data_IF_221666899878
#
_entry.id   IF_221666899878
#
_cell.length_a   1.000
_cell.length_b   1.000
_cell.length_c   1.000
_cell.angle_alpha   90.00
_cell.angle_beta   90.00
_cell.angle_gamma   90.00
#
_symmetry.space_group_name_H-M   'P 1'
#
loop_
_entity.id
_entity.type
_entity.pdbx_description
1 polymer ?
#
# COMPACT_ATOMS: atom_id res chain seq x y z
N UNK A 1 3.59 -2.80 0.41
CA UNK A 1 3.74 -1.78 -1.29
C UNK A 1 1.98 -2.75 -1.83
N UNK A 2 1.56 -4.24 -1.49
CA UNK A 2 0.50 -4.96 -1.95
C UNK A 2 -0.41 -4.09 -1.26
N UNK A 3 -0.43 -4.27 0.27
CA UNK A 3 -1.21 -3.56 1.51
C UNK A 3 -1.33 -2.03 1.53
N UNK A 4 -0.16 -1.07 0.46
CA UNK A 4 -0.61 -0.04 0.24
C UNK A 4 -1.16 0.39 -1.02
N UNK A 5 -1.24 -0.38 -1.98
CA UNK A 5 -1.89 -0.63 -3.07
C UNK A 5 -3.32 -0.70 -2.70
N UNK A 6 -3.13 -1.58 -1.35
CA UNK A 6 -5.26 -1.47 -1.36
C UNK A 6 -5.57 -0.52 -0.35
N UNK A 7 -4.65 0.04 0.77
CA UNK A 7 -5.38 1.16 1.27
C UNK A 7 -5.49 2.22 0.54
N UNK A 8 -4.84 2.59 -0.50
CA UNK A 8 -5.20 3.96 -1.69
C UNK A 8 -6.30 3.50 -2.26
N UNK A 9 -6.99 2.03 -2.85
CA UNK A 9 -8.18 1.53 -3.57
C UNK A 9 -9.27 1.51 -2.31
N UNK A 10 -9.13 2.18 -1.12
CA UNK A 10 -10.45 2.27 -0.60
C UNK A 10 -10.96 3.39 0.15
N UNK A 11 -10.22 4.12 0.75
CA UNK A 11 -9.97 5.52 1.42
C UNK A 11 -11.37 6.10 0.23
N UNK A 12 -10.76 6.09 -0.95
CA UNK A 12 -11.09 6.67 -2.20
C UNK A 12 -12.07 6.68 -3.01
N UNK A 13 -12.58 5.83 -3.03
CA UNK A 13 -14.02 5.52 -4.08
C UNK A 13 -15.06 6.78 -4.00
N UNK A 14 -14.99 6.80 -2.27
CA UNK A 14 -16.51 7.97 -2.20
C UNK A 14 -15.57 9.19 -1.69
N UNK A 15 -14.48 9.76 -1.75
CA UNK A 15 -13.96 10.46 -1.82
C UNK A 15 -13.74 11.51 -2.97
N UNK A 16 -13.50 10.55 -4.27
CA UNK A 16 -13.48 10.81 -5.78
C UNK A 16 -15.07 12.14 -6.21
N UNK A 17 -15.64 11.65 -5.16
CA UNK A 17 -17.46 12.34 -5.33
C UNK A 17 -17.27 13.97 -4.42
N UNK A 18 -15.91 14.03 -3.63
CA UNK A 18 -15.68 15.34 -2.55
C UNK A 18 -14.81 15.90 -2.85
N UNK A 19 -14.75 16.98 -4.53
CA UNK A 19 -13.35 17.77 -4.29
C UNK A 19 -14.26 19.27 -4.49
N UNK A 20 -14.93 19.98 -3.31
CA UNK A 20 -14.79 21.32 -2.89
C UNK A 20 -15.89 22.16 -3.35
N UNK A 21 -16.89 22.59 -1.63
CA UNK A 21 -16.43 23.89 -1.40
C UNK A 21 -16.84 23.96 0.03
N UNK A 22 -16.74 25.22 0.85
CA UNK A 22 -16.72 25.69 2.14
C UNK A 22 -17.94 26.40 2.06
N UNK A 23 -19.58 25.65 2.94
CA UNK A 23 -20.42 25.68 3.08
C UNK A 23 -20.54 25.62 4.69
N UNK A 24 -21.06 26.42 5.78
CA UNK A 24 -20.82 25.99 6.70
C UNK A 24 -23.09 25.62 6.69
N UNK A 25 -22.81 24.24 7.13
CA UNK A 25 -23.96 23.98 7.08
C UNK A 25 -24.16 22.99 8.62
N UNK A 26 -25.11 23.69 9.28
CA UNK A 26 -25.12 23.19 11.09
C UNK A 26 -25.89 21.92 10.55
N UNK A 27 -26.05 20.50 10.44
CA UNK A 27 -26.92 19.43 10.92
C UNK A 27 -26.51 19.37 11.86
N UNK A 28 -27.68 19.77 13.05
CA UNK A 28 -28.00 18.72 13.67
C UNK A 28 -28.84 17.88 13.69
N UNK A 29 -28.60 16.70 13.09
CA UNK A 29 -29.36 15.08 13.05
C UNK A 29 -28.64 14.20 13.73
N UNK A 30 -29.71 13.24 14.27
CA UNK A 30 -29.91 12.25 16.08
C UNK A 30 -29.22 10.78 15.25
N UNK A 31 -29.28 10.39 13.77
CA UNK A 31 -29.70 9.42 13.41
C UNK A 31 -28.51 8.84 12.73
N UNK A 32 -27.20 9.10 12.57
CA UNK A 32 -26.26 8.12 12.06
C UNK A 32 -25.31 7.27 13.34
N UNK A 33 -25.77 5.78 13.20
CA UNK A 33 -25.26 5.14 14.22
C UNK A 33 -23.87 4.18 13.40
N UNK A 34 -23.44 4.02 12.06
CA UNK A 34 -22.03 4.59 11.65
C UNK A 34 -22.54 4.61 9.99
N UNK A 35 -21.99 5.89 9.85
CA UNK A 35 -22.56 7.03 8.70
C UNK A 35 -22.12 6.24 7.36
N UNK A 36 -20.89 5.68 7.35
CA UNK A 36 -20.09 5.29 6.53
C UNK A 36 -19.17 3.99 6.94
N UNK A 37 -18.95 2.67 6.27
CA UNK A 37 -18.11 1.59 6.57
C UNK A 37 -17.79 1.15 5.46
N UNK A 38 -16.58 0.86 5.47
CA UNK A 38 -16.04 -0.01 4.62
C UNK A 38 -15.42 -1.33 4.88
N UNK A 39 -15.91 -2.39 4.09
CA UNK A 39 -15.14 -3.68 4.67
C UNK A 39 -14.64 -4.47 3.21
N UNK A 40 -13.56 -5.13 3.88
CA UNK A 40 -12.34 -5.95 2.83
C UNK A 40 -12.55 -6.93 3.14
N UNK A 41 -12.57 -7.95 2.49
CA UNK A 41 -12.88 -9.54 2.56
C UNK A 41 -11.56 -10.47 1.95
N UNK A 42 -10.39 -11.58 2.77
CA UNK A 42 -9.82 -12.41 2.27
C UNK A 42 -9.57 -12.52 0.97
N UNK A 43 -11.35 -12.30 -0.11
CA UNK A 43 -11.21 -12.45 -1.37
C UNK A 43 -9.87 -11.64 -2.10
N UNK A 44 -9.72 -10.27 -1.85
CA UNK A 44 -8.75 -9.50 -2.05
C UNK A 44 -7.58 -10.15 -2.19
N UNK A 45 -6.81 -10.81 -1.92
CA UNK A 45 -5.40 -11.22 -1.90
C UNK A 45 -5.82 -12.44 -3.36
N UNK A 46 -6.76 -12.72 -3.69
CA UNK A 46 -6.43 -13.36 -5.09
C UNK A 46 -6.00 -12.46 -5.96
N UNK A 47 -6.01 -11.32 -5.67
CA UNK A 47 -4.95 -9.87 -6.89
C UNK A 47 -4.19 -10.60 -6.89
N UNK A 48 -3.12 -11.05 -6.10
CA UNK A 48 -1.67 -11.74 -5.87
C UNK A 48 -1.40 -12.49 -6.35
N UNK A 49 -2.64 -13.67 -7.17
CA UNK A 49 -2.14 -14.50 -7.71
C UNK A 49 -2.53 -14.24 -9.35
N UNK A 50 -3.65 -13.54 -9.27
CA UNK A 50 -4.93 -13.05 -10.45
C UNK A 50 -3.93 -12.46 -11.40
N UNK A 51 -2.90 -11.40 -10.93
CA UNK A 51 -2.05 -10.14 -11.68
C UNK A 51 -0.61 -10.16 -10.99
N UNK A 52 -0.41 -11.23 -10.44
CA UNK A 52 1.34 -11.89 -10.52
C UNK A 52 1.82 -11.10 -11.00
N UNK A 53 2.28 -11.46 -12.79
CA UNK A 53 3.34 -10.49 -13.46
C UNK A 53 2.94 -9.52 -13.28
N UNK A 54 1.99 -8.30 -13.54
CA UNK A 54 1.51 -7.30 -13.90
C UNK A 54 2.28 -6.37 -12.51
N UNK A 55 2.11 -7.00 -11.09
CA UNK A 55 2.81 -6.50 -9.70
C UNK A 55 4.02 -6.95 -10.02
N UNK A 56 4.47 -7.98 -10.44
CA UNK A 56 6.14 -8.37 -10.50
C UNK A 56 6.60 -6.96 -11.59
N UNK A 57 6.24 -6.91 -12.59
CA UNK A 57 6.16 -6.09 -13.74
C UNK A 57 6.34 -4.62 -12.83
N UNK A 58 5.53 -4.23 -12.01
CA UNK A 58 5.36 -2.72 -11.75
C UNK A 58 6.87 -2.55 -10.60
N UNK A 59 6.74 -3.88 -9.67
CA UNK A 59 7.98 -3.72 -8.66
C UNK A 59 9.43 -4.15 -8.92
N UNK A 60 9.40 -4.12 -10.01
CA UNK A 60 10.83 -4.07 -10.97
C UNK A 60 11.29 -2.28 -11.39
N UNK A 61 10.13 -1.52 -11.53
CA UNK A 61 10.59 -0.05 -12.08
C UNK A 61 10.67 0.80 -10.79
N UNK A 62 10.56 0.13 -9.75
CA UNK A 62 11.11 0.66 -8.77
C UNK A 62 12.64 0.75 -8.45
N UNK A 63 13.30 1.91 -8.22
CA UNK A 63 14.83 1.84 -7.87
C UNK A 63 14.79 1.34 -6.80
N UNK A 64 15.98 0.61 -6.51
CA UNK A 64 16.63 0.16 -4.54
C UNK A 64 17.93 1.09 -5.27
N UNK A 65 18.30 1.82 -3.76
CA UNK A 65 19.25 2.57 -3.49
C UNK A 65 20.61 1.58 -3.62
N UNK A 66 21.69 2.60 -4.45
CA UNK A 66 23.03 1.99 -4.12
C UNK A 66 23.79 2.25 -3.08
N UNK A 67 24.52 1.50 -2.80
CA UNK A 67 25.43 1.82 -1.67
C UNK A 67 26.94 1.35 -2.26
N UNK A 68 27.73 2.81 -1.38
CA UNK A 68 29.43 2.31 -1.72
C UNK A 68 29.63 3.01 -0.58
N UNK A 69 31.06 2.06 -0.04
CA UNK A 69 31.94 2.57 0.85
C UNK A 69 33.37 2.50 0.46
N UNK A 70 34.17 3.40 0.74
CA UNK A 70 35.60 3.70 0.81
C UNK A 70 36.29 3.16 2.22
N UNK A 71 37.36 3.00 2.46
CA UNK A 71 37.95 2.26 3.35
C UNK A 71 39.62 2.00 3.17
N UNK A 72 40.89 1.98 4.07
CA UNK A 72 42.07 2.27 3.67
C UNK A 72 42.58 0.76 3.18
N UNK A 73 41.90 -0.36 3.11
CA UNK A 73 42.15 -1.21 2.40
C UNK A 73 41.33 -2.12 1.60
N UNK A 74 39.77 -1.66 1.68
CA UNK A 74 38.48 -1.93 0.66
C UNK A 74 38.08 -0.89 0.46
N UNK A 75 37.47 -0.72 -0.87
CA UNK A 75 36.53 -0.14 -1.32
C UNK A 75 35.43 -1.09 -1.98
N UNK A 76 34.02 -1.05 -1.77
CA UNK A 76 33.09 -1.56 -2.29
C UNK A 76 31.66 -0.66 -2.77
N UNK A 77 31.58 -0.85 -3.68
CA UNK A 77 30.26 -0.62 -4.07
C UNK A 77 29.11 -1.06 -5.05
N UNK A 78 27.95 -1.22 -4.77
CA UNK A 78 26.79 -2.43 -4.83
C UNK A 78 25.66 -1.69 -5.20
N UNK A 79 25.61 -1.56 -6.80
CA UNK A 79 24.89 -1.20 -8.11
C UNK A 79 23.94 -1.97 -9.16
N UNK A 80 23.53 -0.95 -9.49
CA UNK A 80 22.33 -1.66 -10.77
C UNK A 80 21.07 -2.91 -9.88
N UNK A 81 21.03 -2.83 -8.74
CA UNK A 81 20.13 -3.67 -7.78
C UNK A 81 18.48 -3.82 -8.66
N UNK A 82 18.32 -5.11 -9.45
CA UNK A 82 17.30 -5.41 -10.22
C UNK A 82 16.81 -6.67 -9.39
N UNK A 83 15.29 -6.50 -9.36
CA UNK A 83 14.30 -7.46 -8.72
C UNK A 83 13.76 -7.85 -10.19
N UNK A 84 14.17 -9.40 -10.38
CA UNK A 84 13.85 -10.43 -11.48
C UNK A 84 12.61 -10.97 -11.23
N UNK A 85 12.32 -11.01 -9.81
CA UNK A 85 10.98 -11.53 -9.74
C UNK A 85 10.50 -11.54 -8.52
N UNK A 86 9.24 -11.67 -8.26
CA UNK A 86 8.57 -11.72 -6.92
C UNK A 86 7.38 -12.54 -6.80
N UNK A 87 6.60 -13.13 -5.57
CA UNK A 87 5.64 -13.48 -5.59
C UNK A 87 5.43 -13.36 -3.85
N UNK A 88 4.45 -13.81 -3.79
CA UNK A 88 3.34 -13.39 -2.56
C UNK A 88 2.31 -14.09 -3.03
N UNK A 89 1.98 -15.57 -2.32
CA UNK A 89 1.06 -16.07 -2.73
C UNK A 89 -0.30 -15.66 -1.60
N UNK A 90 -1.52 -15.69 -2.35
CA UNK A 90 -2.23 -15.14 -1.80
C UNK A 90 -2.77 -15.99 0.07
N UNK A 91 -2.10 -16.87 0.30
CA UNK A 91 -2.22 -17.76 1.03
C UNK A 91 -1.54 -17.43 2.43
N UNK A 92 -0.35 -17.18 2.17
CA UNK A 92 0.31 -16.27 2.67
C UNK A 92 0.34 -14.83 3.30
N UNK A 93 -0.81 -14.06 3.09
CA UNK A 93 -1.39 -12.75 3.38
C UNK A 93 -2.77 -12.76 3.90
N UNK A 94 -2.90 -12.37 5.41
CA UNK A 94 -3.78 -12.30 6.32
C UNK A 94 -3.82 -10.80 7.17
N UNK A 95 -5.32 -10.33 7.62
CA UNK A 95 -5.27 -9.62 8.47
C UNK A 95 -5.28 -10.24 9.69
N UNK A 96 -4.60 -9.50 10.41
CA UNK A 96 -4.82 -10.51 12.23
C UNK A 96 -5.44 -9.04 12.84
N UNK A 97 -6.15 -10.02 14.07
CA UNK A 97 -6.70 -9.00 15.10
C UNK A 97 -6.30 -8.05 15.60
N UNK A 98 -6.41 -7.03 15.71
CA UNK A 98 -6.24 -5.84 16.19
C UNK A 98 -6.98 -4.94 16.81
N UNK A 99 -7.33 -4.37 18.07
CA UNK A 99 -7.76 -3.53 18.07
C UNK A 99 -7.35 -1.75 17.69
N UNK A 100 -8.20 -1.18 16.71
CA UNK A 100 -7.89 -0.26 16.38
C UNK A 100 -6.69 0.13 15.84
N UNK A 101 -6.56 -0.39 14.47
CA UNK A 101 -5.67 -0.57 13.24
C UNK A 101 -5.85 -1.44 12.47
N UNK A 102 -4.11 -1.51 11.51
CA UNK A 102 -4.70 -3.07 10.50
C UNK A 102 -3.03 -3.68 11.13
N UNK A 103 -3.47 -4.39 11.13
CA UNK A 103 -2.03 -5.49 11.45
C UNK A 103 -2.21 -6.68 9.81
N UNK A 104 -1.25 -6.51 9.30
CA UNK A 104 -1.13 -6.87 8.18
C UNK A 104 0.32 -8.21 8.10
N UNK A 105 -0.27 -9.27 8.21
CA UNK A 105 0.74 -10.31 8.09
C UNK A 105 1.17 -11.21 6.68
N UNK A 106 2.27 -10.94 5.99
CA UNK A 106 3.09 -11.45 5.00
C UNK A 106 3.61 -12.47 5.09
N UNK A 107 3.88 -13.95 4.29
CA UNK A 107 4.56 -15.23 4.92
C UNK A 107 4.98 -15.73 3.27
N UNK A 108 6.13 -16.45 2.87
CA UNK A 108 6.41 -17.17 2.02
C UNK A 108 6.96 -16.35 0.84
N UNK A 109 7.09 -15.39 0.79
CA UNK A 109 7.14 -13.88 0.28
C UNK A 109 8.67 -15.38 -0.58
N UNK A 110 8.52 -15.20 -1.77
CA UNK A 110 9.77 -15.59 -2.76
C UNK A 110 9.79 -14.15 -3.43
N UNK A 111 11.36 -13.77 -4.14
CA UNK A 111 12.40 -12.86 -4.35
C UNK A 111 13.27 -13.19 -5.09
N UNK A 112 13.78 -13.09 -6.54
CA UNK A 112 14.79 -12.87 -7.24
C UNK A 112 15.98 -11.78 -7.55
N UNK A 113 16.67 -11.26 -6.76
CA UNK A 113 17.28 -10.24 -7.32
C UNK A 113 18.53 -10.01 -7.81
N UNK A 114 19.06 -9.60 -8.85
CA UNK A 114 20.43 -9.39 -9.45
C UNK A 114 21.24 -8.03 -8.42
N UNK A 115 22.23 -8.18 -8.22
CA UNK A 115 23.22 -7.02 -7.99
C UNK A 115 24.21 -6.56 -8.66
N UNK A 116 25.28 -5.71 -8.72
CA UNK A 116 26.50 -5.53 -9.69
C UNK A 116 27.15 -5.37 -8.21
N UNK A 117 28.55 -5.98 -8.07
CA UNK A 117 29.13 -5.66 -7.20
C UNK A 117 30.53 -5.46 -7.59
N UNK A 118 30.90 -4.25 -7.19
CA UNK A 118 32.41 -3.67 -7.59
C UNK A 118 33.59 -3.41 -6.47
N UNK A 119 34.24 -4.41 -6.57
CA UNK A 119 35.49 -4.48 -5.43
C UNK A 119 37.04 -3.87 -5.64
N UNK A 120 37.51 -3.00 -4.65
CA UNK A 120 38.53 -2.77 -4.92
C UNK A 120 39.38 -3.64 -3.32
N UNK A 121 40.39 -3.99 -4.18
CA UNK A 121 41.22 -4.80 -2.84
C UNK A 121 43.12 -4.57 -2.72
N UNK A 122 43.50 -3.40 -1.41
CA UNK A 122 44.39 -2.96 -1.48
C UNK A 122 44.75 -2.06 -0.52
N UNK A 123 46.36 -1.64 -0.33
CA UNK A 123 46.67 -0.31 0.37
C UNK A 123 46.56 0.66 -0.19
N UNK A 124 45.36 2.04 0.05
CA UNK A 124 45.21 3.61 -0.13
C UNK A 124 45.12 3.06 -1.79
N UNK A 125 46.27 4.09 -2.37
CA UNK A 125 46.03 3.91 -3.85
C UNK A 125 46.50 2.84 -4.56
N UNK A 126 46.94 2.03 -4.77
CA UNK A 126 47.56 0.70 -5.01
C UNK A 126 46.41 -0.07 -4.79
N UNK A 127 44.80 -0.49 -5.46
CA UNK A 127 43.47 -1.26 -4.61
C UNK A 127 43.71 -1.72 -6.36
N UNK A 128 43.36 -3.11 -6.43
CA UNK A 128 43.10 -4.16 -7.55
C UNK A 128 41.79 -3.81 -7.68
N UNK A 129 41.20 -4.02 -8.49
CA UNK A 129 39.39 -4.05 -8.91
C UNK A 129 38.91 -5.69 -9.15
N UNK A 130 37.99 -5.89 -8.58
CA UNK A 130 37.16 -7.04 -9.26
C UNK A 130 35.93 -6.23 -9.81
N UNK A 131 34.78 -7.08 -10.52
CA UNK A 131 34.04 -6.82 -10.84
C UNK A 131 32.80 -8.02 -11.61
N UNK A 132 31.57 -8.53 -11.05
CA UNK A 132 30.81 -9.07 -11.28
C UNK A 132 29.47 -8.89 -10.50
N UNK A 133 28.56 -10.08 -11.12
CA UNK A 133 26.69 -10.34 -10.31
C UNK A 133 26.97 -10.89 -8.86
N UNK A 134 26.18 -10.41 -8.03
CA UNK A 134 26.05 -11.33 -6.72
C UNK A 134 24.17 -11.43 -7.66
N UNK A 135 23.58 -12.74 -7.50
CA UNK A 135 22.38 -13.28 -7.66
C UNK A 135 21.85 -13.47 -5.73
N UNK A 136 20.92 -12.72 -5.76
CA UNK A 136 20.26 -13.04 -4.42
C UNK A 136 18.72 -13.65 -4.47
N UNK A 137 18.49 -14.86 -4.08
CA UNK A 137 17.27 -15.88 -4.01
C UNK A 137 16.72 -15.70 -2.36
N UNK A 138 15.47 -15.39 -1.98
CA UNK A 138 14.53 -15.72 -1.43
C UNK A 138 13.25 -16.71 -1.35
N UNK A 139 13.49 -17.55 -0.61
CA UNK A 139 12.29 -18.40 -1.09
C UNK A 139 11.37 -18.24 0.00
N UNK A 140 11.55 -17.65 1.15
CA UNK A 140 10.44 -17.47 2.52
C UNK A 140 10.89 -16.38 2.81
N UNK A 141 10.77 -15.40 2.62
CA UNK A 141 10.88 -13.91 3.23
C UNK A 141 8.78 -13.72 3.89
N UNK A 142 9.42 -13.01 5.10
CA UNK A 142 7.80 -12.56 6.02
C UNK A 142 8.26 -10.99 6.41
N UNK A 143 7.09 -10.29 5.82
CA UNK A 143 6.85 -9.07 6.32
C UNK A 143 5.17 -9.13 7.40
N UNK A 144 5.88 -8.33 8.38
CA UNK A 144 4.94 -7.95 9.44
C UNK A 144 4.40 -6.50 9.36
N UNK A 145 3.57 -6.26 9.31
CA UNK A 145 2.62 -4.91 8.71
C UNK A 145 1.75 -4.27 10.05
N UNK A 146 2.12 -3.68 10.90
CA UNK A 146 1.07 -2.66 11.80
C UNK A 146 1.29 -1.53 11.47
N UNK A 147 -0.15 -1.13 11.15
CA UNK A 147 -0.75 -0.11 10.83
C UNK A 147 -1.39 0.79 11.96
N UNK A 148 -0.73 1.89 12.97
CA UNK A 148 -1.27 2.18 14.28
C UNK A 148 -2.11 3.32 13.63
N UNK A 149 -3.37 3.62 13.48
CA UNK A 149 -4.33 4.49 13.28
C UNK A 149 -4.67 5.78 14.76
N UNK A 150 -4.28 7.08 14.54
CA UNK A 150 -4.57 7.72 15.55
C UNK A 150 -4.72 9.62 14.61
N UNK A 151 -5.61 9.89 14.91
CA UNK A 151 -6.23 11.10 14.05
C UNK A 151 -6.20 11.74 12.96
N UNK A 152 -6.64 10.59 12.00
CA UNK A 152 -6.14 10.27 10.32
C UNK A 152 -4.85 10.40 10.24
N UNK A 153 -3.91 9.89 10.87
CA UNK A 153 -2.63 9.64 10.57
C UNK A 153 -2.67 8.11 10.95
N UNK A 154 -1.60 7.56 9.85
CA UNK A 154 -1.54 6.21 9.70
C UNK A 154 0.45 6.43 10.12
N UNK A 155 0.58 5.73 11.54
CA UNK A 155 2.07 5.32 12.08
C UNK A 155 2.59 3.56 11.71
N UNK A 156 3.22 3.48 10.80
CA UNK A 156 3.45 2.21 10.83
C UNK A 156 5.12 1.84 11.23
N UNK A 157 4.35 0.32 11.71
CA UNK A 157 5.52 -0.57 12.73
C UNK A 157 6.14 -1.39 11.50
N UNK A 158 6.80 -1.73 10.48
CA UNK A 158 7.39 -2.63 9.92
C UNK A 158 8.33 -3.56 9.64
N UNK A 159 8.21 -4.87 10.24
CA UNK A 159 9.42 -5.79 10.20
C UNK A 159 9.93 -6.75 9.23
N UNK A 160 10.39 -6.73 8.80
CA UNK A 160 10.46 -7.70 7.41
C UNK A 160 11.56 -8.66 7.54
N UNK A 161 11.72 -10.15 7.55
CA UNK A 161 12.50 -11.43 7.60
C UNK A 161 12.82 -11.78 6.46
N UNK A 162 13.98 -12.31 5.53
CA UNK A 162 14.03 -12.86 4.53
C UNK A 162 15.29 -13.98 4.96
N UNK A 163 15.44 -15.39 4.31
CA UNK A 163 16.43 -16.32 4.47
C UNK A 163 17.04 -15.87 2.86
N UNK A 164 17.88 -15.48 2.85
CA UNK A 164 18.39 -15.28 1.56
C UNK A 164 19.82 -15.85 1.41
N UNK A 165 19.56 -16.21 -0.05
CA UNK A 165 20.89 -17.09 -0.75
C UNK A 165 21.55 -16.66 -1.39
N UNK A 166 23.12 -16.45 -1.66
CA UNK A 166 24.20 -15.15 -2.50
C UNK A 166 24.41 -16.58 -3.31
N UNK A 167 24.39 -16.61 -5.03
CA UNK A 167 25.47 -16.67 -5.80
C UNK A 167 26.02 -15.46 -6.40
N UNK A 168 27.38 -15.86 -6.61
CA UNK A 168 28.54 -15.18 -7.05
C UNK A 168 28.91 -15.42 -8.06
N UNK A 169 29.12 -14.61 -9.47
CA UNK A 169 29.82 -14.99 -10.86
C UNK A 169 30.96 -15.58 -10.60
N UNK A 170 31.99 -16.13 -11.49
CA UNK A 170 32.97 -16.54 -11.63
C UNK A 170 34.35 -15.56 -10.98
N UNK A 171 34.40 -14.36 -11.41
CA UNK A 171 35.11 -12.91 -11.34
C UNK A 171 34.71 -12.82 -9.72
N UNK A 172 33.92 -13.00 -8.94
CA UNK A 172 33.88 -12.77 -7.57
C UNK A 172 34.19 -14.10 -6.54
N UNK A 173 34.11 -15.27 -7.30
CA UNK A 173 33.97 -16.58 -6.57
C UNK A 173 35.45 -16.66 -5.89
N UNK A 174 36.88 -16.12 -5.98
CA UNK A 174 37.96 -15.51 -5.40
C UNK A 174 37.69 -14.89 -4.41
N UNK A 175 36.32 -14.27 -4.65
CA UNK A 175 36.78 -13.27 -3.40
C UNK A 175 35.45 -13.16 -2.06
N UNK A 176 35.40 -14.90 -1.62
CA UNK A 176 34.83 -14.95 -0.76
C UNK A 176 34.48 -14.12 0.82
N UNK A 177 35.92 -13.48 0.63
CA UNK A 177 36.49 -12.50 1.41
C UNK A 177 35.19 -11.68 2.21
N UNK A 178 34.66 -11.11 0.78
CA UNK A 178 33.45 -10.04 1.08
C UNK A 178 32.19 -10.56 0.72
N UNK A 179 31.65 -12.26 1.19
CA UNK A 179 30.46 -12.89 1.14
C UNK A 179 29.70 -12.27 2.64
N UNK A 180 30.21 -11.42 3.66
CA UNK A 180 30.26 -11.48 4.79
C UNK A 180 29.50 -9.96 4.69
N UNK A 181 30.15 -8.98 4.50
CA UNK A 181 29.69 -7.74 3.80
C UNK A 181 28.33 -7.52 3.21
N UNK A 182 28.61 -8.46 1.90
CA UNK A 182 27.66 -8.41 0.85
C UNK A 182 26.53 -9.33 1.85
N UNK A 183 26.32 -9.72 2.15
CA UNK A 183 25.31 -10.56 3.62
C UNK A 183 24.80 -9.58 4.09
N UNK A 184 25.78 -8.61 4.82
CA UNK A 184 24.95 -7.99 6.27
C UNK A 184 24.79 -6.53 5.56
N UNK A 185 25.16 -5.86 4.20
CA UNK A 185 24.63 -5.47 3.49
C UNK A 185 23.14 -5.52 3.06
N UNK A 186 22.91 -7.01 2.28
CA UNK A 186 22.08 -7.33 2.05
C UNK A 186 20.40 -7.29 3.23
N UNK A 187 20.72 -8.13 4.59
CA UNK A 187 20.26 -8.20 5.78
C UNK A 187 19.57 -6.89 5.92
N UNK A 188 20.80 -5.62 6.05
CA UNK A 188 20.73 -4.29 6.22
C UNK A 188 19.33 -3.99 5.41
N UNK A 189 19.91 -3.94 4.32
CA UNK A 189 18.54 -3.45 3.60
C UNK A 189 17.10 -4.01 3.70
N UNK A 190 16.99 -5.31 3.16
CA UNK A 190 15.66 -6.33 3.45
C UNK A 190 15.26 -5.40 5.01
N UNK A 191 16.08 -6.06 5.94
CA UNK A 191 15.31 -5.17 7.63
C UNK A 191 14.99 -3.65 8.11
N UNK A 192 15.67 -2.96 6.72
CA UNK A 192 15.43 -1.57 7.49
C UNK A 192 15.30 -0.91 6.30
N UNK A 193 15.66 -0.84 5.06
CA UNK A 193 15.59 -0.18 4.18
C UNK A 193 14.12 -0.69 3.69
N UNK A 194 13.86 -1.38 3.10
CA UNK A 194 12.17 -2.31 2.56
C UNK A 194 11.65 -1.44 3.31
N UNK A 195 11.49 -1.99 5.05
CA UNK A 195 10.31 -0.99 5.84
C UNK A 195 10.17 0.50 5.91
N UNK A 196 11.65 1.32 5.96
CA UNK A 196 11.88 2.55 5.69
C UNK A 196 11.16 2.87 4.17
N UNK A 197 11.32 2.68 2.86
CA UNK A 197 10.52 2.51 1.70
C UNK A 197 9.36 2.55 1.95
N UNK A 198 8.76 1.39 2.51
CA UNK A 198 7.16 1.24 3.10
C UNK A 198 6.52 2.59 3.86
N UNK A 199 7.43 3.26 5.13
CA UNK A 199 6.93 3.87 5.68
C UNK A 199 7.19 5.30 5.60
N UNK A 200 8.17 5.93 4.28
CA UNK A 200 7.96 6.70 3.36
C UNK A 200 6.79 7.18 2.91
N UNK A 201 6.24 6.10 2.33
CA UNK A 201 4.79 5.87 1.13
C UNK A 201 4.16 6.53 2.05
N UNK A 202 3.54 5.48 3.09
CA UNK A 202 2.58 5.53 4.01
C UNK A 202 2.37 7.32 4.65
N UNK A 203 3.37 7.46 4.50
CA UNK A 203 3.87 9.32 5.29
C UNK A 203 3.37 10.35 4.06
N UNK A 204 3.95 10.18 3.01
CA UNK A 204 3.79 10.57 1.67
C UNK A 204 2.55 10.85 1.10
N UNK A 205 1.99 9.63 0.93
CA UNK A 205 0.79 9.49 -0.11
C UNK A 205 -0.61 9.43 0.63
N UNK A 206 -0.14 8.12 1.75
CA UNK A 206 -1.49 8.19 2.92
C UNK A 206 -2.14 9.16 3.79
N UNK A 207 -0.79 9.31 3.88
CA UNK A 207 -1.35 10.39 5.24
C UNK A 207 -1.95 11.59 5.07
N UNK A 208 -1.34 12.44 3.97
CA UNK A 208 -1.76 13.62 3.55
C UNK A 208 -3.52 13.57 2.66
N UNK A 209 -3.44 12.10 2.07
CA UNK A 209 -5.47 12.04 1.88
C UNK A 209 -6.16 12.11 3.04
N UNK A 210 -5.68 10.55 4.10
CA UNK A 210 -6.36 10.52 5.62
C UNK A 210 -6.37 12.42 5.87
N UNK A 211 -5.56 13.05 5.96
CA UNK A 211 -5.53 14.66 6.49
C UNK A 211 -6.63 15.37 5.41
N UNK A 212 -7.12 15.08 3.94
CA UNK A 212 -8.30 15.55 3.33
C UNK A 212 -9.25 15.23 3.49
N UNK A 213 -9.68 13.77 4.06
CA UNK A 213 -10.91 13.48 4.58
C UNK A 213 -11.08 13.76 5.71
N UNK A 214 -10.60 13.98 7.11
CA UNK A 214 -10.52 14.61 7.79
C UNK A 214 -11.15 15.95 7.94
N UNK A 215 -10.40 16.77 7.42
CA UNK A 215 -11.30 17.91 6.75
C UNK A 215 -12.61 18.15 5.91
N UNK A 216 -12.91 17.43 5.22
CA UNK A 216 -14.14 17.09 4.28
C UNK A 216 -14.88 16.53 5.57
N UNK A 217 -15.05 15.57 6.32
CA UNK A 217 -15.67 15.18 7.29
C UNK A 217 -16.40 16.55 8.96
N UNK A 218 -14.97 17.16 9.02
CA UNK A 218 -15.08 18.44 9.89
C UNK A 218 -15.91 19.00 8.99
N UNK A 219 -15.75 19.70 7.95
CA UNK A 219 -16.68 20.32 7.13
C UNK A 219 -17.99 20.26 7.26
N UNK A 220 -18.51 19.22 6.90
CA UNK A 220 -19.77 18.78 6.99
C UNK A 220 -20.68 18.59 8.48
N UNK A 221 -19.54 18.81 9.65
CA UNK A 221 -20.00 18.94 10.80
C UNK A 221 -20.27 17.72 11.85
N UNK A 222 -19.27 16.68 10.99
CA UNK A 222 -18.93 15.28 11.24
C UNK A 222 -17.74 15.46 12.85
N UNK A 223 -17.40 16.41 13.22
CA UNK A 223 -16.55 16.39 13.79
C UNK A 223 -16.56 16.09 15.21
N UNK A 224 -18.00 15.04 15.65
CA UNK A 224 -18.02 14.50 16.99
C UNK A 224 -18.05 12.96 16.44
N UNK A 225 -17.41 12.57 15.24
CA UNK A 225 -17.32 11.17 14.33
C UNK A 225 -16.07 11.13 14.41
N UNK A 226 -15.46 10.11 14.38
CA UNK A 226 -14.04 9.20 14.36
C UNK A 226 -14.24 7.97 13.44
N UNK A 227 -13.55 7.72 12.85
CA UNK A 227 -12.79 6.38 12.01
C UNK A 227 -12.19 4.99 13.57
N UNK A 228 -13.51 4.30 12.99
CA UNK A 228 -12.90 3.11 13.65
C UNK A 228 -11.82 1.99 12.46
N UNK A 229 -11.02 1.32 13.55
CA UNK A 229 -10.60 0.20 12.41
C UNK A 229 -10.66 -0.99 12.85
N UNK A 230 -11.30 -2.02 12.30
CA UNK A 230 -11.84 -3.75 13.29
C UNK A 230 -11.51 -4.61 12.19
N UNK A 231 -10.21 -5.76 12.51
CA UNK A 231 -10.23 -6.34 11.93
C UNK A 231 -10.98 -7.79 12.64
N UNK A 232 -11.82 -8.83 12.01
CA UNK A 232 -12.38 -9.92 12.49
C UNK A 232 -12.37 -11.01 11.50
N UNK A 233 -12.03 -11.97 11.48
CA UNK A 233 -12.17 -13.24 10.67
C UNK A 233 -11.31 -12.83 9.25
N UNK A 234 -9.87 -12.18 9.30
CA UNK A 234 -9.27 -12.40 8.32
C UNK A 234 -9.76 -10.97 7.72
N UNK A 235 -10.86 -9.80 7.97
CA UNK A 235 -11.54 -9.11 6.56
C UNK A 235 -11.58 -7.91 8.10
N UNK A 236 -11.17 -6.73 6.97
CA UNK A 236 -10.88 -5.28 7.68
C UNK A 236 -12.04 -4.62 7.70
N UNK A 237 -12.54 -4.17 8.56
CA UNK A 237 -13.59 -2.93 8.06
C UNK A 237 -13.25 -1.73 9.00
N UNK A 238 -13.06 -0.66 8.11
CA UNK A 238 -12.98 0.51 8.22
C UNK A 238 -14.52 1.22 8.63
N UNK A 239 -14.85 2.15 9.83
CA UNK A 239 -16.20 2.39 10.07
C UNK A 239 -15.78 3.98 10.60
N UNK A 240 -16.92 4.92 9.80
CA UNK A 240 -16.72 6.35 11.04
C UNK A 240 -18.32 6.40 11.48
N UNK A 241 -18.03 6.82 12.60
CA UNK A 241 -19.34 6.27 13.97
C UNK A 241 -18.61 7.45 15.45
N UNK A 242 -19.65 7.91 15.87
CA UNK A 242 -19.94 8.70 16.51
C UNK A 242 -19.10 8.33 18.03
N UNK A 243 -18.05 9.01 18.01
CA UNK A 243 -16.49 9.02 19.36
C UNK A 243 -16.92 8.51 20.62
N UNK A 244 -18.38 8.58 20.61
CA UNK A 244 -19.32 7.49 21.90
C UNK A 244 -19.45 6.45 21.77
N UNK A 245 -19.34 6.31 20.39
CA UNK A 245 -19.62 4.98 19.75
C UNK A 245 -18.31 3.86 19.77
N UNK A 246 -17.10 4.64 20.15
CA UNK A 246 -15.76 4.14 19.57
C UNK A 246 -15.91 2.83 20.61
N UNK A 247 -14.76 2.14 19.89
CA UNK A 247 -14.55 0.77 20.94
C UNK A 247 -15.73 -0.88 21.14
N UNK A 248 -17.17 -0.12 20.29
CA UNK A 248 -17.98 -1.23 20.35
C UNK A 248 -17.71 -1.81 18.83
N UNK A 249 -17.62 -2.82 19.26
CA UNK A 249 -16.87 -3.81 17.89
C UNK A 249 -18.73 -5.01 17.43
N UNK A 250 -18.95 -4.30 16.13
CA UNK A 250 -19.91 -5.06 15.90
C UNK A 250 -19.42 -6.30 15.20
N UNK A 251 -20.35 -7.64 14.89
CA UNK A 251 -19.88 -8.85 14.30
C UNK A 251 -19.71 -8.51 12.79
N UNK A 252 -18.65 -8.83 11.81
CA UNK A 252 -18.95 -8.72 10.51
C UNK A 252 -19.61 -9.63 10.08
N UNK A 253 -20.35 -9.14 9.35
CA UNK A 253 -21.52 -10.15 8.06
C UNK A 253 -19.95 -10.89 7.05
N UNK A 254 -20.49 -11.91 6.72
CA UNK A 254 -19.83 -12.76 5.71
C UNK A 254 -20.02 -12.25 4.41
N UNK A 255 -19.36 -12.12 3.39
CA UNK A 255 -19.50 -11.67 2.31
C UNK A 255 -19.07 -12.21 0.82
N UNK A 256 -19.18 -12.14 -0.09
CA UNK A 256 -18.78 -12.78 -1.21
C UNK A 256 -17.70 -12.10 -1.96
N UNK A 257 -17.96 -10.66 -1.93
CA UNK A 257 -17.18 -9.78 -2.88
C UNK A 257 -15.76 -9.32 -1.77
N UNK A 258 -14.90 -8.97 -2.53
CA UNK A 258 -13.70 -8.32 -2.14
C UNK A 258 -13.82 -7.12 -1.18
N UNK A 259 -14.93 -6.46 -1.47
CA UNK A 259 -15.14 -4.92 -0.80
C UNK A 259 -16.31 -4.59 -0.90
N UNK A 260 -17.39 -4.14 0.37
CA UNK A 260 -18.42 -3.57 0.24
C UNK A 260 -18.48 -1.96 0.91
N UNK A 261 -19.28 -1.51 0.59
CA UNK A 261 -19.67 -0.16 1.13
C UNK A 261 -21.23 0.16 1.33
N UNK A 262 -21.08 0.43 2.86
CA UNK A 262 -22.42 0.44 3.54
C UNK A 262 -22.32 1.81 3.69
N UNK A 263 -22.76 3.44 2.93
CA UNK A 263 -22.64 4.61 3.06
C UNK A 263 -24.62 5.23 3.52
N UNK A 264 -24.83 5.92 5.07
CA UNK A 264 -26.09 6.74 4.85
C UNK A 264 -25.76 8.19 4.47
N UNK A 265 -24.44 8.78 4.13
CA UNK A 265 -23.74 10.30 4.24
C UNK A 265 -23.95 10.61 3.00
N UNK A 266 -24.56 9.85 2.25
CA UNK A 266 -24.40 9.94 0.80
C UNK A 266 -25.27 11.40 -0.07
N UNK A 267 -26.60 11.65 0.97
CA UNK A 267 -27.28 13.02 0.83
C UNK A 267 -26.47 14.30 1.05
N UNK A 268 -25.39 13.96 2.38
CA UNK A 268 -24.53 15.10 2.93
C UNK A 268 -23.48 15.45 1.79
N UNK A 269 -22.63 14.52 1.35
CA UNK A 269 -21.79 14.22 0.13
C UNK A 269 -22.51 14.81 -1.17
N UNK A 270 -23.67 14.77 -1.84
CA UNK A 270 -24.27 14.93 -2.81
C UNK A 270 -24.39 16.35 -2.86
N UNK A 271 -24.73 16.71 -1.91
CA UNK A 271 -24.64 18.61 -1.65
C UNK A 271 -23.17 19.20 -2.25
N UNK A 272 -21.91 18.37 -1.87
CA UNK A 272 -20.67 19.44 -2.12
C UNK A 272 -20.49 18.88 -4.00
N UNK A 273 -20.98 17.63 -4.19
CA UNK A 273 -20.78 17.88 -6.05
C UNK A 273 -21.56 18.45 -6.52
N UNK A 274 -22.23 19.48 -5.69
CA UNK A 274 -23.36 20.26 -7.04
C UNK A 274 -22.33 21.73 -7.61
N UNK A 275 -20.95 22.08 -6.89
CA UNK A 275 -19.79 22.27 -7.25
C UNK A 275 -18.86 22.19 -7.60
N UNK A 276 -19.26 22.72 -9.11
CA UNK A 276 -17.88 22.67 -9.90
C UNK A 276 -17.02 21.39 -10.15
N UNK A 277 -16.96 20.81 -11.43
CA UNK A 277 -15.75 20.32 -12.08
C UNK A 277 -14.38 20.99 -11.96
N UNK A 278 -13.09 20.74 -11.40
CA UNK A 278 -11.88 21.07 -11.72
C UNK A 278 -11.16 19.89 -12.40
N UNK A 279 -10.51 20.11 -13.06
CA UNK A 279 -9.96 19.18 -14.18
C UNK A 279 -8.12 19.52 -13.33
N UNK A 280 -7.96 17.90 -12.75
CA UNK A 280 -7.04 17.36 -12.12
C UNK A 280 -6.13 17.70 -13.45
N UNK A 281 -5.09 18.93 -13.16
CA UNK A 281 -3.31 18.64 -13.62
C UNK A 281 -2.45 17.77 -13.46
N UNK A 282 -2.56 16.57 -14.16
CA UNK A 282 -1.07 15.74 -13.86
C UNK A 282 -0.02 16.33 -14.38
N UNK A 283 0.53 16.86 -13.86
CA UNK A 283 2.06 17.56 -14.75
C UNK A 283 3.09 15.75 -15.16
N UNK A 284 2.76 16.31 -16.12
CA UNK A 284 3.61 14.97 -17.07
C UNK A 284 4.55 15.09 -17.15
N UNK A 285 5.43 14.96 -16.51
CA UNK A 285 7.03 14.35 -16.58
C UNK A 285 6.67 12.48 -16.82
N UNK A 286 7.07 12.75 -18.53
CA UNK A 286 7.18 11.21 -18.67
C UNK A 286 8.03 10.11 -18.00
N UNK A 287 7.82 8.98 -17.82
CA UNK A 287 7.91 7.93 -17.30
C UNK A 287 7.75 6.63 -16.47
N UNK A 288 7.75 5.77 -16.85
CA UNK A 288 7.36 4.09 -15.70
C UNK A 288 6.08 3.72 -15.74
N UNK A 289 6.19 2.48 -16.05
CA UNK A 289 4.25 1.73 -15.82
C UNK A 289 3.84 2.14 -14.54
N UNK A 290 2.39 2.92 -14.70
CA UNK A 290 1.68 2.64 -13.51
C UNK A 290 0.51 1.51 -13.36
N UNK A 291 0.14 1.16 -12.10
CA UNK A 291 -1.36 0.53 -11.80
C UNK A 291 -1.83 1.22 -12.02
N UNK A 292 -3.26 0.75 -11.96
CA UNK A 292 -4.57 1.68 -12.03
C UNK A 292 -5.75 0.52 -11.23
N UNK A 293 -6.31 0.52 -10.34
CA UNK A 293 -7.65 -0.19 -9.64
C UNK A 293 -8.99 0.26 -10.21
N UNK A 294 -9.42 -1.05 -10.73
CA UNK A 294 -10.90 -0.90 -11.46
C UNK A 294 -11.94 -1.81 -10.96
N UNK A 295 -12.73 -1.89 -11.36
CA UNK A 295 -14.19 -2.79 -10.63
C UNK A 295 -14.83 -3.88 -11.35
N UNK A 296 -15.15 -4.83 -11.00
CA UNK A 296 -16.34 -5.14 -11.41
C UNK A 296 -17.63 -4.63 -11.40
N UNK A 297 -18.94 -4.80 -12.36
CA UNK A 297 -20.32 -4.06 -11.54
C UNK A 297 -20.32 -4.35 -10.20
N UNK A 298 -21.06 -3.10 -9.70
CA UNK A 298 -21.06 -3.34 -8.20
C UNK A 298 -22.78 -4.04 -8.02
N UNK A 299 -22.81 -4.96 -7.14
CA UNK A 299 -23.43 -5.26 -6.69
C UNK A 299 -24.07 -4.63 -5.67
N UNK A 300 -25.63 -4.75 -5.74
CA UNK A 300 -26.54 -3.54 -4.77
C UNK A 300 -27.13 -2.56 -5.20
N UNK A 301 -27.71 -1.34 -4.31
CA UNK A 301 -28.02 -0.14 -4.80
C UNK A 301 -28.11 1.24 -3.77
N UNK A 302 -28.50 2.37 -4.48
CA UNK A 302 -27.55 3.22 -4.26
C UNK A 302 -29.42 4.44 -4.29
N UNK A 303 -29.66 4.96 -2.98
CA UNK A 303 -30.69 5.97 -3.32
C UNK A 303 -30.47 7.01 -2.88
N UNK A 304 -30.70 7.69 -2.72
CA UNK A 304 -30.86 9.31 -2.86
C UNK A 304 -29.89 9.58 -1.17
N UNK A 305 -30.24 8.92 -0.32
CA UNK A 305 -29.84 8.93 1.25
C UNK A 305 -28.90 7.92 1.56
N UNK A 306 -29.05 6.67 0.97
CA UNK A 306 -28.18 6.14 1.57
C UNK A 306 -27.44 4.63 0.07
N UNK A 307 -26.58 4.17 0.33
CA UNK A 307 -25.90 3.59 -0.31
C UNK A 307 -25.35 1.99 0.56
N UNK A 308 -25.61 0.69 -0.48
CA UNK A 308 -25.28 -0.27 -0.12
C UNK A 308 -24.28 -1.37 -1.52
N UNK A 309 -23.54 -1.48 -0.99
CA UNK A 309 -23.03 -2.01 -2.45
C UNK A 309 -21.55 -2.83 -2.36
N UNK A 310 -21.01 -3.67 -2.97
CA UNK A 310 -20.14 -4.65 -3.06
C UNK A 310 -19.48 -4.91 -4.44
N UNK A 311 -18.48 -5.19 -4.72
CA UNK A 311 -17.59 -5.28 -5.82
C UNK A 311 -16.68 -6.20 -5.58
N UNK A 312 -16.03 -6.80 -7.00
CA UNK A 312 -14.48 -7.27 -6.79
C UNK A 312 -13.70 -6.10 -7.69
N UNK A 313 -12.67 -5.83 -6.90
CA UNK A 313 -11.35 -5.16 -7.47
C UNK A 313 -10.92 -5.94 -8.47
N UNK A 314 -10.11 -5.34 -9.42
CA UNK A 314 -9.06 -5.68 -10.62
C UNK A 314 -7.92 -4.92 -10.56
N UNK A 315 -7.15 -5.36 -10.89
CA UNK A 315 -5.98 -4.67 -11.61
C UNK A 315 -5.23 -4.14 -13.05
N UNK A 316 -4.86 -3.25 -13.22
CA UNK A 316 -4.78 -3.16 -14.89
C UNK A 316 -4.11 -2.07 -15.01
N UNK A 317 -2.79 -2.17 -15.97
CA UNK A 317 -1.59 -1.45 -16.60
C UNK A 317 -1.75 0.18 -16.73
N UNK A 318 -1.27 0.85 -16.39
CA UNK A 318 -1.51 2.38 -17.10
C UNK A 318 0.11 2.82 -17.93
N UNK A 319 0.02 3.63 -18.56
CA UNK A 319 1.11 4.46 -19.56
C UNK A 319 0.81 6.44 -19.07
N UNK A 320 -0.07 6.22 -18.65
CA UNK A 320 -0.52 7.81 -18.42
C UNK A 320 -0.12 8.56 -17.50
N UNK A 321 0.39 7.78 -16.58
CA UNK A 321 0.66 8.21 -15.25
C UNK A 321 1.69 7.20 -14.18
N UNK A 322 2.37 7.66 -13.64
CA UNK A 322 2.97 7.31 -12.87
C UNK A 322 2.79 6.77 -11.20
N UNK A 323 2.98 5.45 -10.69
CA UNK A 323 2.83 4.93 -9.75
C UNK A 323 1.33 4.16 -9.82
N UNK A 324 0.25 4.48 -8.59
CA UNK A 324 -0.70 3.73 -8.53
C UNK A 324 -2.04 4.93 -8.12
N UNK A 325 -2.83 4.31 -8.96
CA UNK A 325 -3.58 4.93 -9.39
C UNK A 325 -5.61 4.36 -9.46
N UNK A 326 -6.91 5.18 -9.46
CA UNK A 326 -7.94 4.33 -8.93
C UNK A 326 -8.82 4.58 -10.00
N UNK A 327 -9.70 4.38 -10.78
CA UNK A 327 -10.81 4.58 -11.67
C UNK A 327 -11.75 3.94 -10.99
N UNK A 328 -12.12 5.11 -9.47
CA UNK A 328 -13.35 4.48 -8.86
C UNK A 328 -14.61 5.01 -8.99
N UNK A 329 -14.55 5.31 -10.32
CA UNK A 329 -16.69 5.81 -10.46
C UNK A 329 -16.99 4.63 -11.30
N UNK A 330 -16.05 3.84 -11.61
CA UNK A 330 -16.53 2.53 -12.03
C UNK A 330 -17.64 1.29 -11.33
N UNK A 331 -16.64 1.90 -9.71
CA UNK A 331 -17.10 1.18 -8.68
C UNK A 331 -18.28 1.53 -7.89
N UNK A 332 -18.94 2.40 -8.38
CA UNK A 332 -20.11 3.04 -7.50
C UNK A 332 -21.49 2.76 -8.29
N UNK A 333 -22.33 1.90 -8.12
CA UNK A 333 -23.82 1.79 -8.76
C UNK A 333 -23.98 2.72 -9.83
N UNK A 334 -24.25 3.15 -10.99
CA UNK A 334 -24.57 3.70 -11.74
C UNK A 334 -26.02 4.64 -11.39
N UNK A 335 -26.81 4.04 -10.76
CA UNK A 335 -28.35 4.50 -10.59
C UNK A 335 -28.68 5.55 -10.05
N UNK A 336 -27.33 6.35 -9.61
CA UNK A 336 -26.84 7.47 -9.09
C UNK A 336 -26.80 8.70 -9.65
#
# INVERSE_FOLDING_TARGET
>A
MVGYLLLFAFVFPHLALCQQQRTTISYKHPLYKEPLTVTISPKIWNLLDLRAELITKYLKTIELPEQAQNDTMLDYKVSNIALNDISIPKSGVSFEDMNNGVHLRMRNIKFRAVATIEVAVGVSVFKAGLKGDVKVNCDNAELDLVLNVGDYKITPVIKMKAGLQFEFTESLRAANLFESKIREYAEYFVSNSVPDMIAKTCEKEVNPLLQKLKRLVAGVGLSEFGVEWTVQNNTLRVGVKPKSAMGKIAPIKPMSKMVCIDSNLLAALREMKRSKREAVNSDSKKSKLGIYFTCSPPEGDCTESSCSYCADLDIFPTTTSTGVGAELGSCVPKNL
#
